data_IF_406172073426
#
_entry.id   IF_406172073426
#
_cell.length_a   1.000
_cell.length_b   1.000
_cell.length_c   1.000
_cell.angle_alpha   90.00
_cell.angle_beta   90.00
_cell.angle_gamma   90.00
#
_symmetry.space_group_name_H-M   'P 1'
#
loop_
_entity.id
_entity.type
_entity.pdbx_description
1 polymer ?
#
# COMPACT_ATOMS: atom_id res chain seq x y z
N UNK A 1 24.95 -8.31 10.38
CA UNK A 1 25.33 -8.09 8.52
C UNK A 1 26.83 -7.84 8.45
N UNK A 2 26.95 -8.62 7.46
CA UNK A 2 28.55 -8.22 6.89
C UNK A 2 28.83 -6.71 6.35
N UNK A 3 29.41 -6.31 6.02
CA UNK A 3 29.57 -5.09 5.89
C UNK A 3 30.99 -5.17 4.87
N UNK A 4 30.74 -3.93 4.32
CA UNK A 4 31.97 -3.37 3.25
C UNK A 4 33.52 -3.42 3.77
N UNK A 5 33.36 -2.84 4.66
CA UNK A 5 34.46 -2.39 5.77
C UNK A 5 35.11 -4.19 6.23
N UNK A 6 34.28 -4.97 6.94
CA UNK A 6 34.70 -6.26 6.99
C UNK A 6 35.26 -7.11 5.91
N UNK A 7 34.93 -6.64 4.42
CA UNK A 7 35.07 -7.22 3.88
C UNK A 7 36.72 -6.49 2.86
N UNK A 8 36.78 -5.40 3.34
CA UNK A 8 37.95 -4.83 2.71
C UNK A 8 38.99 -5.05 4.03
N UNK A 9 38.58 -5.19 5.36
CA UNK A 9 39.51 -5.60 5.87
C UNK A 9 40.12 -6.96 5.97
N UNK A 10 39.32 -7.71 5.56
CA UNK A 10 39.79 -9.39 5.62
C UNK A 10 40.25 -9.69 3.78
N UNK A 11 40.54 -8.96 2.86
CA UNK A 11 41.68 -8.74 1.78
C UNK A 11 42.94 -8.81 2.23
N UNK A 12 43.34 -9.98 2.19
CA UNK A 12 45.05 -10.43 2.47
C UNK A 12 45.91 -10.02 1.68
N UNK A 13 46.87 -8.87 1.82
CA UNK A 13 47.62 -8.24 1.17
C UNK A 13 47.55 -7.01 0.78
N UNK A 14 46.40 -6.26 1.15
CA UNK A 14 46.12 -5.02 0.29
C UNK A 14 45.66 -4.00 1.74
N UNK A 15 46.26 -3.28 1.57
CA UNK A 15 45.86 -1.80 2.29
C UNK A 15 44.72 -1.31 1.46
N UNK A 16 43.54 -0.30 2.63
CA UNK A 16 42.41 0.54 2.11
C UNK A 16 42.55 0.83 0.33
N UNK A 17 44.02 1.12 0.14
CA UNK A 17 43.84 1.39 -0.94
C UNK A 17 44.63 1.02 -2.49
N UNK A 18 44.25 -0.39 -1.93
CA UNK A 18 44.97 -1.38 -3.25
C UNK A 18 46.37 -1.50 -3.29
N UNK A 19 47.25 -1.26 -2.09
CA UNK A 19 48.30 -1.44 -1.86
C UNK A 19 48.85 -2.72 -1.24
N UNK A 20 49.54 -3.67 -1.65
CA UNK A 20 50.60 -4.63 -0.88
C UNK A 20 50.94 -4.68 0.62
N UNK A 21 50.13 -4.88 1.15
CA UNK A 21 50.55 -4.72 2.82
C UNK A 21 51.47 -6.23 3.31
N UNK A 22 52.48 -6.08 3.54
CA UNK A 22 53.30 -6.72 4.17
C UNK A 22 53.17 -7.87 5.46
N UNK A 23 52.01 -7.22 6.05
CA UNK A 23 51.40 -8.17 6.95
C UNK A 23 50.24 -9.57 6.73
N UNK A 24 50.41 -10.09 7.33
CA UNK A 24 50.03 -11.84 7.32
C UNK A 24 48.72 -11.40 8.14
N UNK A 25 47.90 -10.56 7.05
CA UNK A 25 46.21 -10.55 7.56
C UNK A 25 45.82 -11.54 7.68
N UNK A 26 45.08 -12.01 8.75
CA UNK A 26 44.61 -12.74 8.96
C UNK A 26 42.93 -12.87 9.31
N UNK A 27 42.54 -13.25 8.31
CA UNK A 27 41.20 -13.35 7.96
C UNK A 27 40.25 -13.04 8.76
N UNK A 28 39.37 -12.40 9.46
CA UNK A 28 38.32 -11.84 10.22
C UNK A 28 37.47 -12.81 9.83
N UNK A 29 37.40 -14.01 10.72
CA UNK A 29 35.95 -14.71 10.97
C UNK A 29 35.06 -14.25 12.06
N UNK A 30 33.79 -13.89 11.03
CA UNK A 30 32.40 -13.66 11.52
C UNK A 30 31.38 -14.93 12.21
N UNK A 31 31.53 -15.17 13.46
CA UNK A 31 30.53 -16.00 13.98
C UNK A 31 29.16 -15.38 13.68
N UNK A 32 28.02 -16.25 13.02
CA UNK A 32 26.80 -15.82 12.79
C UNK A 32 26.33 -16.05 13.98
N UNK A 33 25.94 -15.54 14.88
CA UNK A 33 24.85 -15.43 16.01
C UNK A 33 23.35 -15.60 15.74
N UNK A 34 23.23 -16.80 16.72
CA UNK A 34 22.09 -17.59 16.29
C UNK A 34 20.54 -16.40 16.43
N UNK A 35 19.95 -15.99 15.25
CA UNK A 35 18.96 -14.81 15.61
C UNK A 35 17.81 -15.41 16.98
N UNK A 36 17.51 -14.82 17.82
CA UNK A 36 16.02 -14.37 18.25
C UNK A 36 15.04 -14.52 18.32
N UNK A 37 13.86 -15.50 18.07
CA UNK A 37 12.66 -15.61 17.94
C UNK A 37 12.03 -14.57 18.05
N UNK A 38 10.99 -14.05 17.11
CA UNK A 38 10.18 -12.70 17.44
C UNK A 38 8.56 -14.11 17.55
N UNK A 39 7.91 -13.39 18.78
CA UNK A 39 6.17 -13.59 18.57
C UNK A 39 5.47 -13.02 17.63
N UNK A 40 5.37 -13.61 16.82
CA UNK A 40 3.81 -12.95 16.02
C UNK A 40 2.85 -13.53 16.35
N UNK A 41 1.84 -12.10 16.56
CA UNK A 41 0.71 -12.30 17.28
C UNK A 41 -0.37 -12.21 16.45
N UNK A 42 -1.65 -13.00 15.82
CA UNK A 42 -2.17 -12.59 15.13
C UNK A 42 -3.67 -11.44 15.84
N UNK A 43 -3.90 -10.80 15.05
CA UNK A 43 -5.05 -10.10 16.26
C UNK A 43 -6.45 -10.67 15.67
N UNK A 44 -7.51 -10.60 16.58
CA UNK A 44 -8.56 -10.66 16.26
C UNK A 44 -9.57 -9.69 15.83
N UNK A 45 -10.20 -10.31 14.73
CA UNK A 45 -11.46 -9.54 13.69
C UNK A 45 -12.18 -10.46 13.91
N UNK A 46 -13.97 -9.88 14.39
CA UNK A 46 -14.80 -10.40 14.67
C UNK A 46 -16.39 -9.85 14.05
N UNK A 47 -17.16 -10.36 13.10
CA UNK A 47 -18.02 -10.16 12.84
C UNK A 47 -19.47 -10.79 13.86
N UNK A 48 -20.45 -10.27 14.06
CA UNK A 48 -21.58 -10.95 14.92
C UNK A 48 -22.56 -9.89 14.55
N UNK A 49 -23.32 -10.75 13.93
CA UNK A 49 -25.24 -10.43 13.44
C UNK A 49 -26.36 -10.48 13.99
N UNK A 50 -27.19 -10.27 14.54
CA UNK A 50 -28.40 -10.27 15.27
C UNK A 50 -29.46 -9.78 14.74
N UNK A 51 -30.55 -11.03 14.34
CA UNK A 51 -31.81 -10.77 13.16
C UNK A 51 -32.93 -11.00 14.38
N UNK A 52 -34.22 -10.70 13.88
CA UNK A 52 -35.78 -11.27 14.43
C UNK A 52 -35.68 -12.48 13.91
N UNK A 53 -36.38 -13.30 15.05
CA UNK A 53 -37.04 -14.72 14.40
C UNK A 53 -37.96 -14.48 13.57
N UNK A 54 -38.81 -13.40 13.89
CA UNK A 54 -40.07 -13.25 12.75
C UNK A 54 -39.83 -12.73 11.54
N UNK A 55 -38.58 -11.70 11.61
CA UNK A 55 -37.96 -10.78 10.12
C UNK A 55 -37.72 -12.23 9.49
N UNK A 56 -36.71 -13.15 10.43
CA UNK A 56 -36.12 -14.19 8.93
C UNK A 56 -37.57 -14.88 8.59
N UNK A 57 -38.34 -14.67 9.10
CA UNK A 57 -39.42 -16.08 8.61
C UNK A 57 -40.44 -15.26 7.58
N UNK A 58 -40.37 -13.93 7.83
CA UNK A 58 -41.09 -12.94 6.88
C UNK A 58 -40.40 -12.22 5.72
N UNK A 59 -39.19 -11.94 5.62
CA UNK A 59 -38.18 -11.23 4.72
C UNK A 59 -36.59 -12.11 5.15
N UNK A 60 -37.05 -13.33 4.48
CA UNK A 60 -35.49 -14.39 4.63
C UNK A 60 -34.51 -13.50 4.03
N UNK A 61 -35.21 -12.97 2.66
CA UNK A 61 -34.18 -12.30 1.25
C UNK A 61 -33.46 -10.86 2.09
N UNK A 62 -34.39 -10.71 2.59
CA UNK A 62 -33.35 -9.22 3.75
C UNK A 62 -32.42 -9.46 4.40
N UNK A 63 -32.41 -10.31 5.19
CA UNK A 63 -31.54 -11.04 6.23
C UNK A 63 -30.57 -11.97 5.34
N UNK A 64 -30.50 -12.15 4.62
CA UNK A 64 -29.55 -13.11 3.67
C UNK A 64 -28.76 -11.62 3.34
N UNK A 65 -29.81 -10.66 2.14
CA UNK A 65 -28.83 -9.40 1.96
C UNK A 65 -27.99 -8.97 3.02
N UNK A 66 -28.68 -8.55 4.32
CA UNK A 66 -27.86 -8.19 5.15
C UNK A 66 -26.23 -8.37 5.62
N UNK A 67 -26.71 -9.83 5.96
CA UNK A 67 -25.44 -10.83 6.14
C UNK A 67 -24.42 -10.60 5.46
N UNK A 68 -24.45 -10.58 3.47
CA UNK A 68 -24.03 -10.43 2.41
C UNK A 68 -23.27 -9.22 2.82
N UNK A 69 -23.67 -7.82 2.74
CA UNK A 69 -23.53 -6.60 2.96
C UNK A 69 -22.13 -6.31 4.39
N UNK A 70 -22.56 -6.98 5.30
CA UNK A 70 -21.40 -7.01 7.30
C UNK A 70 -20.71 -7.47 6.40
N UNK A 71 -20.46 -9.03 5.84
CA UNK A 71 -19.21 -10.09 5.08
C UNK A 71 -18.86 -8.63 4.55
N UNK A 72 -19.03 -8.39 3.08
CA UNK A 72 -18.28 -7.48 2.58
C UNK A 72 -17.77 -6.31 3.41
N UNK A 73 -18.63 -5.80 4.41
CA UNK A 73 -17.89 -4.58 4.91
C UNK A 73 -17.14 -4.93 6.14
N UNK A 74 -17.39 -5.69 6.57
CA UNK A 74 -15.96 -6.70 6.86
C UNK A 74 -14.78 -6.88 6.60
N UNK A 75 -14.40 -7.22 5.57
CA UNK A 75 -13.39 -7.86 4.30
C UNK A 75 -12.66 -6.63 4.24
N UNK A 76 -13.60 -5.24 3.87
CA UNK A 76 -13.03 -4.31 3.23
C UNK A 76 -12.28 -3.45 4.84
N UNK A 77 -12.89 -3.71 6.18
CA UNK A 77 -12.17 -3.34 6.98
C UNK A 77 -11.21 -4.09 7.60
N UNK A 78 -10.82 -5.36 7.38
CA UNK A 78 -9.86 -6.43 7.55
C UNK A 78 -8.57 -6.17 6.67
N UNK A 79 -9.28 -5.68 5.58
CA UNK A 79 -8.12 -5.01 4.49
C UNK A 79 -7.58 -3.76 4.63
N UNK A 80 -8.19 -2.53 5.06
CA UNK A 80 -7.56 -1.88 5.36
C UNK A 80 -6.72 -1.56 6.46
N UNK A 81 -7.10 -2.32 7.75
CA UNK A 81 -6.87 -2.49 8.81
C UNK A 81 -4.99 -3.23 8.44
N UNK A 82 -5.09 -4.09 7.64
CA UNK A 82 -3.76 -4.56 7.24
C UNK A 82 -3.46 -4.15 6.26
N UNK A 83 -3.47 -2.81 5.51
CA UNK A 83 -2.80 -1.62 5.02
C UNK A 83 -2.05 -0.43 5.81
N UNK A 84 -3.08 -0.47 6.84
CA UNK A 84 -2.32 0.32 7.49
C UNK A 84 -1.14 -0.27 8.90
N UNK A 85 -1.45 -1.36 9.33
CA UNK A 85 -0.44 -2.40 9.54
C UNK A 85 1.05 -1.95 8.65
N UNK A 86 1.16 -2.41 7.64
CA UNK A 86 1.70 -2.36 6.62
C UNK A 86 2.65 -0.85 6.44
N UNK A 87 1.10 0.32 6.51
CA UNK A 87 1.71 1.69 6.31
C UNK A 87 2.56 2.68 7.45
N UNK A 88 2.08 1.84 9.38
CA UNK A 88 2.51 2.24 9.86
C UNK A 88 4.07 1.20 10.32
N UNK A 89 4.84 0.13 10.03
CA UNK A 89 6.19 -0.54 9.63
C UNK A 89 6.32 0.33 9.27
N UNK A 90 6.07 0.99 7.83
CA UNK A 90 6.99 1.21 6.58
C UNK A 90 7.67 2.59 6.93
N UNK A 91 8.89 2.66 6.49
CA UNK A 91 9.68 4.12 6.28
C UNK A 91 8.76 5.10 5.77
N UNK A 92 8.76 6.08 6.19
CA UNK A 92 7.46 7.33 5.61
C UNK A 92 8.59 7.71 5.07
N UNK A 93 8.46 8.03 3.63
CA UNK A 93 9.39 9.13 1.79
C UNK A 93 8.11 10.57 1.69
N UNK A 94 8.60 11.41 2.19
CA UNK A 94 8.02 12.29 1.78
C UNK A 94 8.76 13.03 0.78
N UNK A 95 8.05 12.76 -0.93
CA UNK A 95 8.67 13.13 -2.25
C UNK A 95 8.39 15.24 -2.47
N UNK A 96 9.20 15.76 -2.41
CA UNK A 96 8.71 17.60 -2.64
C UNK A 96 8.18 16.97 -4.56
N UNK A 97 7.32 17.70 -4.79
CA UNK A 97 6.82 17.65 -6.48
C UNK A 97 6.73 18.78 -6.74
N UNK A 98 7.66 19.37 -7.64
CA UNK A 98 7.67 20.87 -8.70
C UNK A 98 6.69 20.68 -9.44
N UNK A 99 6.37 19.49 -10.46
CA UNK A 99 5.31 19.22 -11.34
C UNK A 99 4.34 19.11 -10.87
N UNK A 100 3.57 19.65 -12.44
CA UNK A 100 1.87 19.96 -12.16
C UNK A 100 1.70 18.35 -12.20
N UNK A 101 -0.25 18.37 -12.22
CA UNK A 101 -0.69 17.34 -11.64
C UNK A 101 -0.14 16.07 -11.29
N UNK A 102 -0.82 14.51 -11.66
CA UNK A 102 -0.38 13.63 -10.79
C UNK A 102 0.45 12.57 -11.77
N UNK A 103 0.11 12.41 -13.07
CA UNK A 103 1.08 11.64 -13.59
C UNK A 103 2.69 11.20 -13.50
N UNK A 104 2.83 12.45 -13.60
CA UNK A 104 4.33 12.87 -13.81
C UNK A 104 5.16 12.84 -12.57
N UNK A 105 4.38 13.57 -11.07
CA UNK A 105 5.25 13.59 -10.11
C UNK A 105 5.13 12.35 -9.62
N UNK A 106 4.07 10.88 -9.74
CA UNK A 106 4.11 10.07 -8.94
C UNK A 106 4.33 9.01 -9.77
N UNK A 107 4.63 8.47 -11.41
CA UNK A 107 5.55 7.77 -12.37
C UNK A 107 6.93 8.31 -11.80
N UNK A 108 7.40 9.51 -11.68
CA UNK A 108 8.53 10.15 -11.35
C UNK A 108 8.77 9.77 -10.06
N UNK A 109 7.97 9.66 -8.90
CA UNK A 109 8.82 9.43 -8.13
C UNK A 109 8.84 7.76 -7.76
N UNK A 110 7.55 6.75 -8.15
CA UNK A 110 8.12 5.18 -8.02
C UNK A 110 8.86 5.36 -8.96
N UNK A 111 9.64 5.87 -10.34
CA UNK A 111 10.48 5.40 -11.18
C UNK A 111 12.22 5.73 -10.04
N UNK A 112 11.86 6.68 -9.22
CA UNK A 112 13.22 7.23 -8.37
C UNK A 112 12.99 6.21 -7.31
N UNK A 113 12.33 5.77 -6.30
CA UNK A 113 12.19 4.95 -5.48
C UNK A 113 12.35 3.76 -5.37
N UNK A 114 11.88 3.33 -6.67
CA UNK A 114 12.28 2.11 -7.03
C UNK A 114 13.72 1.83 -7.50
N UNK A 115 14.71 2.62 -8.06
CA UNK A 115 16.32 3.05 -8.04
C UNK A 115 16.91 2.76 -6.54
N UNK A 116 16.35 3.79 -5.87
CA UNK A 116 16.66 3.95 -4.96
C UNK A 116 16.90 2.55 -3.77
N UNK A 117 15.05 2.06 -3.73
CA UNK A 117 15.49 0.78 -3.14
C UNK A 117 16.34 -0.47 -3.45
N UNK A 118 16.29 -0.90 -5.06
CA UNK A 118 17.29 -1.70 -5.73
C UNK A 118 18.84 -1.69 -5.37
N UNK A 119 19.30 0.13 -4.81
CA UNK A 119 20.45 0.00 -4.69
C UNK A 119 20.96 -0.30 -3.87
N UNK A 120 20.02 -0.10 -2.53
CA UNK A 120 20.02 -0.11 -1.29
C UNK A 120 20.45 -1.28 -0.42
N UNK A 121 19.09 -1.88 -1.24
CA UNK A 121 19.46 -3.45 -1.33
C UNK A 121 20.55 -4.38 -1.80
N UNK A 122 20.62 -3.56 -3.06
CA UNK A 122 21.83 -4.68 -3.68
C UNK A 122 21.07 -5.01 -4.92
N UNK A 123 19.87 -5.14 -4.84
CA UNK A 123 18.83 -6.16 -5.84
C UNK A 123 19.27 -6.16 -7.19
N UNK A 124 19.17 -7.14 -8.20
CA UNK A 124 19.63 -7.19 -9.23
C UNK A 124 18.16 -6.19 -10.19
N UNK A 125 18.34 -5.77 -11.49
CA UNK A 125 17.39 -4.94 -11.66
C UNK A 125 16.42 -5.33 -12.37
N UNK A 126 16.29 -7.10 -12.21
CA UNK A 126 14.94 -8.14 -12.55
C UNK A 126 14.48 -7.86 -11.35
N UNK A 127 14.99 -7.31 -10.24
CA UNK A 127 14.03 -7.87 -8.70
C UNK A 127 12.45 -7.07 -8.93
N UNK A 128 11.38 -7.75 -8.69
CA UNK A 128 10.56 -7.17 -8.46
C UNK A 128 9.68 -6.19 -7.54
N UNK A 129 9.53 -5.38 -7.45
CA UNK A 129 9.16 -4.19 -6.63
C UNK A 129 7.29 -4.43 -6.73
N UNK A 130 6.45 -4.17 -5.33
CA UNK A 130 5.19 -4.69 -5.19
C UNK A 130 4.91 -3.26 -4.57
N UNK A 131 3.60 -2.52 -5.55
CA UNK A 131 3.06 -1.26 -5.07
C UNK A 131 1.88 -1.46 -4.73
N UNK A 132 1.49 -0.47 -3.67
CA UNK A 132 -0.15 -0.60 -3.59
C UNK A 132 -0.04 0.99 -3.32
N UNK A 133 -1.43 0.92 -4.22
CA UNK A 133 -1.90 2.69 -4.37
C UNK A 133 -3.10 2.41 -4.25
N UNK A 134 -3.84 3.83 -4.00
CA UNK A 134 -5.34 4.06 -4.36
C UNK A 134 -5.74 3.61 -5.29
N UNK A 135 -7.34 3.67 -5.43
CA UNK A 135 -7.70 3.20 -6.78
C UNK A 135 -8.16 4.28 -7.85
N UNK A 136 -8.55 5.40 -7.06
CA UNK A 136 -8.32 6.65 -7.75
C UNK A 136 -7.36 6.87 -8.79
N UNK A 137 -6.46 6.85 -8.06
CA UNK A 137 -5.19 7.10 -8.83
C UNK A 137 -4.89 6.57 -10.17
N UNK A 138 -5.18 5.09 -10.53
CA UNK A 138 -4.96 4.79 -11.98
C UNK A 138 -6.15 5.93 -12.89
N UNK A 139 -7.28 6.46 -12.51
CA UNK A 139 -8.33 6.99 -13.28
C UNK A 139 -7.25 8.60 -13.42
N UNK A 140 -6.76 8.74 -11.94
CA UNK A 140 -5.81 10.24 -12.06
C UNK A 140 -5.01 10.36 -13.44
N UNK A 141 -4.14 9.10 -13.29
CA UNK A 141 -2.68 9.25 -14.16
C UNK A 141 -3.43 9.00 -15.79
N UNK A 142 -4.60 8.19 -15.95
CA UNK A 142 -4.80 8.19 -16.98
C UNK A 142 -5.38 9.78 -17.55
N UNK A 143 -6.49 10.11 -16.77
CA UNK A 143 -6.54 11.54 -17.26
C UNK A 143 -5.45 12.86 -17.70
N UNK A 144 -4.51 12.36 -16.61
CA UNK A 144 -3.56 13.68 -16.58
C UNK A 144 -3.07 13.26 -17.66
N UNK A 145 -2.37 12.04 -18.04
CA UNK A 145 -1.76 11.58 -19.77
C UNK A 145 -2.75 12.00 -20.81
N UNK A 146 -4.00 11.68 -20.78
CA UNK A 146 -4.50 12.58 -21.78
C UNK A 146 -4.08 13.29 -22.32
N UNK A 147 -4.37 14.44 -20.74
CA UNK A 147 -4.24 16.21 -21.29
C UNK A 147 -2.88 16.29 -22.00
N UNK A 148 -1.76 15.88 -21.34
CA UNK A 148 -0.30 15.78 -21.68
C UNK A 148 -0.04 15.88 -22.83
N UNK A 149 -0.57 14.36 -23.85
CA UNK A 149 -0.76 13.79 -24.94
C UNK A 149 -1.10 14.63 -25.93
N UNK A 150 -2.05 15.25 -25.46
CA UNK A 150 -3.06 16.28 -25.91
C UNK A 150 -4.15 15.16 -27.00
N UNK A 151 -4.14 14.19 -26.35
CA UNK A 151 -4.90 13.18 -27.18
C UNK A 151 -6.12 12.35 -26.23
N UNK A 152 -7.17 12.17 -27.16
CA UNK A 152 -8.92 12.14 -26.39
C UNK A 152 -8.22 10.81 -25.42
N UNK A 153 -9.05 11.25 -23.95
CA UNK A 153 -8.95 10.16 -23.12
C UNK A 153 -9.49 8.55 -23.71
N UNK A 154 -10.12 8.42 -24.58
CA UNK A 154 -10.48 7.22 -24.72
C UNK A 154 -9.44 6.04 -25.74
N UNK A 155 -7.91 6.96 -25.70
CA UNK A 155 -7.27 6.87 -26.68
C UNK A 155 -6.17 6.31 -25.62
N UNK A 156 -5.98 6.32 -24.47
CA UNK A 156 -5.15 6.05 -23.15
C UNK A 156 -5.70 5.06 -22.99
N UNK A 157 -5.32 3.76 -22.67
CA UNK A 157 -5.73 2.34 -22.34
C UNK A 157 -4.90 2.00 -21.15
N UNK A 158 -5.76 1.07 -20.35
CA UNK A 158 -5.17 0.67 -19.03
C UNK A 158 -3.81 -0.44 -19.30
N UNK A 159 -3.95 -1.10 -20.95
CA UNK A 159 -3.00 -1.84 -20.89
C UNK A 159 -1.37 -0.89 -21.55
N UNK A 160 -1.34 0.02 -21.47
CA UNK A 160 -0.36 1.50 -21.82
C UNK A 160 0.44 1.73 -20.38
N UNK A 161 -0.72 1.78 -19.31
CA UNK A 161 -0.23 1.96 -18.40
C UNK A 161 0.25 1.00 -17.07
N UNK A 162 -0.40 -0.42 -17.87
CA UNK A 162 0.19 -1.26 -17.07
C UNK A 162 1.57 -1.95 -17.73
N UNK A 163 1.91 -1.69 -18.72
CA UNK A 163 2.89 -1.67 -19.47
C UNK A 163 4.32 -0.77 -19.14
N UNK A 164 3.59 0.17 -18.50
CA UNK A 164 4.92 1.46 -17.91
C UNK A 164 5.39 0.77 -16.39
N UNK A 165 4.28 -0.01 -15.31
CA UNK A 165 4.98 -0.64 -14.26
C UNK A 165 5.55 -1.85 -15.05
N UNK A 166 4.62 -2.76 -16.13
CA UNK A 166 5.69 -4.42 -16.36
C UNK A 166 6.97 -4.01 -16.45
N UNK A 167 7.14 -2.76 -17.72
CA UNK A 167 8.65 -2.73 -17.79
C UNK A 167 9.48 -2.53 -17.22
N UNK A 168 9.36 -1.99 -15.80
CA UNK A 168 10.15 -1.33 -14.53
C UNK A 168 10.50 -2.42 -13.33
N UNK A 169 9.20 -3.84 -13.62
CA UNK A 169 9.03 -4.99 -12.88
C UNK A 169 8.41 -3.99 -11.56
N UNK A 170 7.85 -3.57 -11.98
CA UNK A 170 6.92 -2.97 -10.70
C UNK A 170 5.96 -3.58 -10.89
N UNK A 171 5.18 -4.78 -10.15
CA UNK A 171 3.76 -4.79 -9.52
C UNK A 171 2.70 -3.92 -8.73
N UNK A 172 1.96 -3.38 -9.89
CA UNK A 172 1.15 -2.10 -8.93
C UNK A 172 -0.34 -2.67 -8.75
N UNK A 173 -0.34 -3.03 -7.36
CA UNK A 173 -2.13 -2.88 -7.38
C UNK A 173 -2.84 -2.03 -6.93
N UNK A 174 -3.93 -1.32 -7.72
CA UNK A 174 -4.43 -0.25 -7.18
C UNK A 174 -5.95 -1.19 -6.23
N UNK A 175 -6.05 -0.34 -5.18
CA UNK A 175 -6.70 -1.06 -4.12
C UNK A 175 -7.75 0.22 -3.91
N UNK A 176 -9.14 0.00 -3.45
CA UNK A 176 -10.07 0.61 -3.03
C UNK A 176 -10.27 1.02 -1.31
N UNK A 177 -9.02 0.36 -0.50
CA UNK A 177 -9.39 0.26 0.60
C UNK A 177 -7.94 1.27 1.30
N UNK A 178 -6.86 1.44 0.53
CA UNK A 178 -6.08 2.64 0.71
C UNK A 178 -6.31 3.86 0.07
N UNK A 179 -6.15 5.02 1.28
CA UNK A 179 -6.27 6.63 0.66
C UNK A 179 -7.71 6.62 0.14
N UNK A 180 -8.55 6.03 0.58
CA UNK A 180 -10.25 6.11 0.20
C UNK A 180 -10.44 7.71 0.00
N UNK A 181 -11.59 7.78 -0.62
CA UNK A 181 -11.97 8.74 -0.94
C UNK A 181 -13.56 9.07 -0.21
N UNK A 182 -13.87 9.64 0.56
CA UNK A 182 -15.12 10.25 0.83
C UNK A 182 -16.46 9.14 0.01
N UNK A 183 -17.40 8.89 0.88
CA UNK A 183 -18.57 7.91 0.78
C UNK A 183 -19.23 8.66 0.14
N UNK A 184 -19.50 10.35 0.96
CA UNK A 184 -20.62 10.93 0.86
C UNK A 184 -20.65 11.14 -0.85
N UNK A 185 -21.69 11.38 -1.06
CA UNK A 185 -22.59 11.67 -2.62
C UNK A 185 -22.16 13.67 -3.02
N UNK A 186 -21.24 14.13 -2.19
CA UNK A 186 -20.53 15.62 -2.15
C UNK A 186 -19.03 15.55 -2.50
N UNK A 187 -18.62 14.37 -2.59
CA UNK A 187 -16.70 14.17 -3.18
C UNK A 187 -16.73 15.01 -4.19
N UNK A 188 -16.06 16.12 -4.22
CA UNK A 188 -16.19 17.26 -5.36
C UNK A 188 -14.27 17.28 -5.79
N UNK A 189 -13.70 16.68 -4.47
CA UNK A 189 -12.43 16.92 -4.57
C UNK A 189 -11.14 15.72 -4.18
N UNK A 190 -10.65 15.59 -5.27
CA UNK A 190 -9.59 14.61 -4.74
C UNK A 190 -8.38 15.03 -3.99
N UNK A 191 -7.82 13.72 -3.44
CA UNK A 191 -6.49 14.40 -2.16
C UNK A 191 -5.68 15.06 -2.79
N UNK A 192 -4.95 16.24 -2.62
CA UNK A 192 -3.62 17.05 -2.45
C UNK A 192 -2.54 15.93 -2.79
N UNK A 193 -1.96 15.04 -2.01
CA UNK A 193 -1.42 13.89 -2.33
C UNK A 193 -1.72 12.52 -2.68
N UNK A 194 -1.00 11.72 -3.40
CA UNK A 194 -1.19 10.47 -3.48
C UNK A 194 0.43 9.95 -2.53
N UNK A 195 -0.33 8.60 -1.85
CA UNK A 195 0.14 7.96 -1.20
C UNK A 195 0.22 6.36 -1.38
N UNK A 196 1.22 6.01 -1.36
CA UNK A 196 1.66 4.76 -1.94
C UNK A 196 2.59 3.68 -1.02
N UNK A 197 2.48 2.59 -0.88
CA UNK A 197 3.16 1.70 -0.27
C UNK A 197 4.00 0.76 -1.24
N UNK A 198 5.18 0.84 -0.95
CA UNK A 198 6.44 0.57 -2.07
C UNK A 198 7.29 -0.88 -1.25
N UNK A 199 7.30 -1.98 -1.96
CA UNK A 199 8.71 -2.99 -0.85
C UNK A 199 8.89 -3.94 -2.16
N UNK A 200 9.94 -4.63 -1.77
CA UNK A 200 10.52 -5.34 -2.31
C UNK A 200 9.41 -6.96 -2.55
N UNK A 201 9.02 -7.65 -3.41
CA UNK A 201 8.22 -9.08 -3.58
C UNK A 201 8.55 -9.52 -2.13
N UNK A 202 7.73 -10.26 -1.42
CA UNK A 202 8.11 -11.22 -0.31
C UNK A 202 8.26 -10.40 1.22
N UNK A 203 8.21 -8.75 1.22
CA UNK A 203 8.84 -8.27 2.40
C UNK A 203 7.54 -8.38 2.98
N UNK A 204 6.08 -8.48 2.87
CA UNK A 204 5.64 -8.94 3.73
C UNK A 204 4.97 -9.92 3.95
N UNK A 205 4.41 -10.82 4.55
CA UNK A 205 3.98 -11.73 4.96
C UNK A 205 2.56 -11.59 5.72
N UNK A 206 1.43 -12.34 5.51
CA UNK A 206 0.35 -12.12 5.99
C UNK A 206 -0.39 -13.19 6.85
N UNK A 207 -0.34 -13.71 8.06
CA UNK A 207 -0.80 -14.61 8.69
C UNK A 207 -2.28 -14.10 8.66
N UNK A 208 -3.07 -15.55 8.58
CA UNK A 208 -4.68 -15.56 8.73
C UNK A 208 -5.01 -17.07 9.03
N UNK A 209 -5.74 -16.97 10.09
CA UNK A 209 -6.63 -18.06 10.90
C UNK A 209 -8.05 -18.06 10.64
N UNK A 210 -8.58 -19.14 10.33
CA UNK A 210 -10.27 -18.14 10.58
C UNK A 210 -10.36 -19.58 12.12
N UNK A 211 -10.90 -18.49 13.25
CA UNK A 211 -11.12 -19.37 14.37
C UNK A 211 -12.36 -19.93 14.79
N UNK A 212 -13.36 -19.36 14.23
CA UNK A 212 -14.80 -19.59 14.70
C UNK A 212 -15.76 -19.62 13.14
N UNK A 213 -16.70 -20.14 13.01
CA UNK A 213 -17.82 -19.63 12.18
C UNK A 213 -18.92 -20.26 12.37
N UNK A 214 -20.05 -19.53 12.95
CA UNK A 214 -21.44 -20.12 13.37
C UNK A 214 -22.52 -19.11 13.25
N UNK A 215 -23.30 -19.89 12.09
CA UNK A 215 -24.97 -19.53 11.45
C UNK A 215 -25.90 -19.98 12.57
N UNK A 216 -26.79 -19.27 12.80
CA UNK A 216 -28.02 -19.80 13.23
C UNK A 216 -28.33 -19.97 14.14
N UNK A 217 -27.39 -19.11 15.75
CA UNK A 217 -27.02 -19.29 16.79
C UNK A 217 -28.15 -19.33 18.00
N UNK A 218 -29.39 -20.03 18.29
CA UNK A 218 -30.01 -19.82 19.24
C UNK A 218 -29.43 -19.91 20.51
N UNK A 219 -29.42 -19.22 21.38
CA UNK A 219 -29.32 -18.85 23.14
C UNK A 219 -30.59 -18.15 23.56
N UNK A 220 -30.74 -19.06 25.18
CA UNK A 220 -31.73 -18.12 25.81
C UNK A 220 -32.34 -16.86 26.00
N UNK A 221 -31.29 -16.05 25.88
CA UNK A 221 -31.23 -14.51 26.41
C UNK A 221 -31.90 -13.87 24.99
N UNK A 222 -31.29 -14.17 23.70
CA UNK A 222 -32.11 -13.85 22.72
C UNK A 222 -33.43 -14.32 22.00
N UNK A 223 -33.31 -15.55 22.45
CA UNK A 223 -34.93 -15.80 22.02
C UNK A 223 -35.89 -15.46 23.17
N UNK A 224 -35.46 -14.94 24.64
CA UNK A 224 -36.53 -14.24 25.25
C UNK A 224 -36.64 -12.94 24.61
N UNK A 225 -35.36 -12.55 23.67
CA UNK A 225 -35.84 -10.94 23.02
C UNK A 225 -36.83 -11.19 21.57
N UNK A 226 -37.30 -12.80 20.90
CA UNK A 226 -37.49 -12.79 19.67
C UNK A 226 -36.52 -12.50 18.80
N UNK A 227 -35.15 -12.77 19.24
CA UNK A 227 -34.03 -12.88 18.59
C UNK A 227 -33.04 -14.00 18.21
N UNK A 228 -32.25 -14.29 17.05
CA UNK A 228 -31.27 -15.09 17.02
C UNK A 228 -29.51 -14.60 16.47
N UNK A 229 -28.72 -14.94 16.85
CA UNK A 229 -27.48 -14.78 16.64
C UNK A 229 -27.80 -15.03 14.94
N UNK A 230 -27.54 -14.81 13.87
CA UNK A 230 -28.02 -15.13 12.40
C UNK A 230 -26.41 -14.94 11.78
N UNK A 231 -25.13 -14.38 12.22
CA UNK A 231 -24.27 -15.38 12.74
C UNK A 231 -23.08 -14.82 13.32
N UNK A 232 -22.17 -15.56 13.76
CA UNK A 232 -20.85 -14.88 14.01
C UNK A 232 -19.72 -15.32 13.42
N UNK A 233 -18.78 -14.81 13.51
CA UNK A 233 -17.03 -15.17 12.61
C UNK A 233 -16.52 -14.18 13.67
N UNK A 234 -15.26 -14.94 13.58
CA UNK A 234 -14.30 -14.69 14.20
C UNK A 234 -12.79 -15.38 13.62
N UNK A 235 -12.03 -14.26 12.54
CA UNK A 235 -10.61 -14.65 12.28
C UNK A 235 -9.38 -14.18 12.98
N UNK A 236 -8.43 -15.03 12.63
CA UNK A 236 -6.98 -13.99 12.98
C UNK A 236 -6.31 -13.74 12.48
N UNK A 237 -5.97 -12.43 12.11
CA UNK A 237 -5.48 -12.23 11.03
C UNK A 237 -4.01 -11.03 11.67
N UNK A 238 -3.05 -11.18 10.41
CA UNK A 238 -1.57 -9.83 10.82
C UNK A 238 -0.83 -10.14 9.84
N UNK A 239 -0.13 -9.17 10.12
CA UNK A 239 1.07 -8.87 9.06
C UNK A 239 2.16 -9.06 9.59
N UNK A 240 3.45 -9.55 8.96
CA UNK A 240 4.91 -9.55 9.83
C UNK A 240 5.61 -9.01 8.66
N UNK A 241 6.69 -8.10 8.92
CA UNK A 241 8.00 -7.37 7.99
C UNK A 241 9.00 -8.45 7.88
N UNK A 242 9.20 -9.24 6.51
CA UNK A 242 10.28 -10.15 6.45
C UNK A 242 11.76 -9.60 5.70
N UNK A 243 12.58 -9.07 6.18
CA UNK A 243 14.05 -9.24 6.26
C UNK A 243 14.35 -7.76 5.43
N UNK A 244 13.02 -7.53 4.56
CA UNK A 244 13.35 -6.14 3.84
C UNK A 244 12.95 -5.18 4.40
N UNK A 245 13.27 -3.46 3.54
CA UNK A 245 12.43 -2.57 4.01
C UNK A 245 11.35 -1.90 3.08
N UNK A 246 10.43 -1.48 3.57
CA UNK A 246 8.95 -0.77 3.64
C UNK A 246 8.91 0.39 3.21
N UNK A 247 9.05 1.11 1.77
CA UNK A 247 8.45 2.47 2.19
C UNK A 247 7.13 2.57 2.29
N UNK A 248 6.48 3.71 2.54
CA UNK A 248 5.15 4.79 2.57
C UNK A 248 5.47 6.08 1.91
N UNK A 249 5.48 6.02 0.65
CA UNK A 249 5.77 7.36 -0.16
C UNK A 249 4.83 8.15 -0.20
N UNK A 250 4.84 9.73 -0.25
CA UNK A 250 4.14 11.00 -0.33
C UNK A 250 3.80 11.43 -0.83
N UNK A 251 3.70 12.07 -2.35
CA UNK A 251 3.53 12.29 -3.36
C UNK A 251 3.10 13.81 -3.23
N UNK A 252 3.29 15.56 -2.98
CA UNK A 252 2.02 16.12 -3.69
C UNK A 252 1.79 16.23 -5.06
N UNK A 253 0.41 15.95 -5.13
CA UNK A 253 -0.24 15.90 -6.73
C UNK A 253 -1.16 17.35 -6.63
N UNK A 254 -1.67 17.93 -7.71
CA UNK A 254 -2.39 18.69 -7.61
C UNK A 254 -3.93 18.42 -6.99
N UNK A 255 -4.55 19.65 -6.63
CA UNK A 255 -5.08 19.56 -5.79
C UNK A 255 -6.98 19.27 -6.42
N UNK A 256 -7.14 19.11 -7.71
CA UNK A 256 -8.20 18.80 -8.24
C UNK A 256 -6.96 17.49 -9.09
N UNK A 257 -6.42 17.19 -8.54
CA UNK A 257 -5.46 15.71 -9.00
C UNK A 257 -5.14 15.88 -10.40
N UNK A 258 -5.76 15.16 -11.69
CA UNK A 258 -5.71 14.81 -12.66
C UNK A 258 -6.53 16.14 -13.25
N UNK A 259 -7.54 16.59 -13.19
CA UNK A 259 -8.29 17.07 -13.70
C UNK A 259 -7.97 18.85 -14.10
N UNK A 260 -7.08 19.18 -13.31
CA UNK A 260 -6.36 20.40 -13.20
C UNK A 260 -5.55 20.28 -14.70
N UNK A 261 -5.63 21.53 -15.70
CA UNK A 261 -5.13 22.09 -16.62
C UNK A 261 -3.57 22.65 -16.49
N UNK A 262 -3.22 22.46 -15.55
CA UNK A 262 -1.54 22.77 -15.52
C UNK A 262 -1.80 24.02 -13.83
N UNK A 263 -0.29 24.47 -14.45
CA UNK A 263 0.13 25.53 -13.74
C UNK A 263 -0.88 26.87 -14.24
N UNK A 264 -1.39 27.88 -13.16
CA UNK A 264 -1.37 29.17 -13.45
C UNK A 264 -0.69 29.78 -13.25
N UNK A 265 0.48 30.23 -13.94
CA UNK A 265 1.25 30.90 -14.70
C UNK A 265 0.45 32.01 -15.18
N UNK A 266 0.80 33.20 -14.75
CA UNK A 266 0.83 34.45 -15.15
C UNK A 266 1.58 34.50 -16.62
N UNK A 267 1.14 35.40 -17.38
CA UNK A 267 1.36 35.35 -18.70
C UNK A 267 3.16 35.69 -18.86
N UNK A 268 3.09 36.42 -17.49
CA UNK A 268 5.07 36.76 -17.39
C UNK A 268 5.53 35.29 -16.49
N UNK A 269 5.28 34.24 -16.74
CA UNK A 269 5.78 33.02 -15.79
C UNK A 269 5.69 32.95 -14.52
N UNK A 270 5.10 34.09 -13.86
CA UNK A 270 4.69 34.18 -12.16
C UNK A 270 3.39 33.13 -11.74
N UNK A 271 3.31 32.84 -10.50
CA UNK A 271 2.35 31.57 -10.55
C UNK A 271 1.33 32.73 -9.17
N UNK A 272 0.19 32.64 -10.27
CA UNK A 272 -1.04 33.12 -9.93
C UNK A 272 -1.26 32.84 -8.08
N UNK A 273 -1.11 33.63 -7.40
CA UNK A 273 -1.80 32.69 -5.98
C UNK A 273 -3.44 32.41 -6.44
N UNK A 274 -3.82 31.68 -6.31
CA UNK A 274 -5.30 31.31 -6.14
C UNK A 274 -5.65 32.02 -4.63
N UNK A 275 -6.21 33.21 -4.90
CA UNK A 275 -6.94 33.75 -3.32
C UNK A 275 -7.50 32.84 -2.66
N UNK A 276 -7.98 32.29 -1.89
CA UNK A 276 -8.82 31.55 -0.91
C UNK A 276 -10.02 32.37 -1.19
N UNK A 277 -10.87 31.06 -1.91
CA UNK A 277 -12.26 31.45 -1.76
C UNK A 277 -13.28 31.96 -0.29
N UNK A 278 -13.84 33.12 -0.51
CA UNK A 278 -14.58 33.88 0.93
C UNK A 278 -15.17 32.80 1.35
#
# INVERSE_FOLDING_TARGET
SYTEAQDIAGQYGTDANGVGNDTDGEKPCIEVDCPEFEEFRLGVQGLCVTAGILQSRGFPEAVARFIRGAYIAHDHRVAAGTLAEIAKESQKVQIPSTQAGAAAPVLTALELRAQVLRQKTRMGRNAVLEVVAPAWLHGAIRADLSRRLGVNLLNVTDAEINAWFTARRINAQFVYNWQELGTDATVTQFPTSAEFLMYPAGTWVRGTNSLVTIENLYDSVKLGQNNYTALFTEEGTGVIRMGHESDRVIVPIEADGATHMGIDIAHNGTKVATEPAA
#
